data_IF_869942376368
#
_entry.id   IF_869942376368
#
_cell.length_a   1.000
_cell.length_b   1.000
_cell.length_c   1.000
_cell.angle_alpha   90.00
_cell.angle_beta   90.00
_cell.angle_gamma   90.00
#
_symmetry.space_group_name_H-M   'P 1'
#
loop_
_entity.id
_entity.type
_entity.pdbx_description
1 polymer ?
#
# COMPACT_ATOMS: atom_id res chain seq x y z
N UNK A 1 -9.55 7.14 4.89
CA UNK A 1 -9.53 5.82 4.48
C UNK A 1 -9.20 5.42 5.97
N UNK A 2 -9.37 3.90 6.28
CA UNK A 2 -8.90 3.54 7.70
C UNK A 2 -8.58 1.89 7.43
N UNK A 3 -7.71 1.73 8.73
CA UNK A 3 -7.23 0.34 8.89
C UNK A 3 -8.34 -0.99 8.24
N UNK A 4 -9.52 -0.63 8.26
CA UNK A 4 -10.91 -1.44 7.77
C UNK A 4 -10.74 -1.36 6.28
N UNK A 5 -10.40 -0.52 5.74
CA UNK A 5 -10.37 -0.71 4.20
C UNK A 5 -8.98 -1.79 3.88
N UNK A 6 -7.82 -1.74 4.17
CA UNK A 6 -6.96 -2.53 4.12
C UNK A 6 -6.91 -3.88 4.09
N UNK A 7 -7.91 -4.28 5.53
CA UNK A 7 -8.60 -6.00 5.99
C UNK A 7 -9.77 -6.13 5.13
N UNK A 8 -10.11 -5.42 4.00
CA UNK A 8 -11.33 -5.53 2.55
C UNK A 8 -10.13 -5.72 1.63
N UNK A 9 -9.01 -5.47 1.57
CA UNK A 9 -8.50 -5.74 0.46
C UNK A 9 -8.20 -7.02 -0.03
N UNK A 10 -7.90 -7.41 -1.69
CA UNK A 10 -7.60 -8.69 -1.77
C UNK A 10 -6.58 -9.57 -1.25
N UNK A 11 -5.87 -9.02 -1.85
CA UNK A 11 -3.92 -9.40 -1.07
C UNK A 11 -3.94 -9.57 0.54
N UNK A 12 -4.46 -8.89 1.54
CA UNK A 12 -4.95 -9.15 2.81
C UNK A 12 -5.80 -10.72 2.60
N UNK A 13 -6.61 -10.70 2.26
CA UNK A 13 -7.43 -11.63 2.28
C UNK A 13 -6.90 -12.95 1.86
N UNK A 14 -6.47 -13.06 0.66
CA UNK A 14 -5.14 -14.46 0.31
C UNK A 14 -4.75 -14.35 1.30
N UNK A 15 -3.39 -13.61 1.50
CA UNK A 15 -2.43 -13.88 2.34
C UNK A 15 -3.00 -14.53 4.06
N UNK A 16 -4.14 -13.85 4.18
CA UNK A 16 -5.06 -14.43 5.84
C UNK A 16 -4.78 -16.23 5.30
N UNK A 17 -5.66 -16.42 4.04
CA UNK A 17 -6.72 -17.77 3.98
C UNK A 17 -5.22 -18.87 3.90
N UNK A 18 -3.73 -17.97 3.05
CA UNK A 18 -2.47 -18.78 3.09
C UNK A 18 -2.11 -19.19 4.89
N UNK A 19 -2.35 -17.83 5.53
CA UNK A 19 -2.06 -18.20 6.51
C UNK A 19 -2.81 -19.21 7.48
N UNK A 20 -3.54 -19.04 7.19
CA UNK A 20 -4.89 -20.01 8.16
C UNK A 20 -4.09 -21.37 7.76
N UNK A 21 -4.25 -22.05 6.62
CA UNK A 21 -3.93 -22.97 6.00
C UNK A 21 -2.58 -23.95 6.24
N UNK A 22 -1.62 -22.44 6.85
CA UNK A 22 -0.70 -22.76 7.10
C UNK A 22 -0.68 -23.69 8.83
N UNK A 23 -0.98 -22.59 9.29
CA UNK A 23 -1.72 -22.89 10.83
C UNK A 23 -1.79 -24.58 10.88
N UNK A 24 -3.38 -25.05 10.26
CA UNK A 24 -4.14 -25.87 10.65
C UNK A 24 -3.25 -27.17 9.80
N UNK A 25 -2.13 -27.04 9.03
CA UNK A 25 -1.43 -27.91 8.35
C UNK A 25 -0.39 -28.39 9.48
N UNK A 26 0.50 -27.07 10.43
CA UNK A 26 1.29 -27.29 11.63
C UNK A 26 0.64 -28.41 12.33
N UNK A 27 -0.43 -27.71 12.70
CA UNK A 27 -1.64 -28.47 13.77
C UNK A 27 -1.62 -30.08 13.34
N UNK A 28 -2.19 -30.36 11.82
CA UNK A 28 -2.00 -31.10 11.64
C UNK A 28 -0.74 -32.38 11.82
N UNK A 29 0.20 -31.54 11.55
CA UNK A 29 1.44 -32.30 11.39
C UNK A 29 2.10 -32.89 13.08
N UNK A 30 1.46 -31.89 14.24
CA UNK A 30 1.62 -31.76 15.45
C UNK A 30 0.94 -32.87 15.99
N UNK A 31 -0.30 -33.09 15.35
CA UNK A 31 -1.16 -34.02 15.79
C UNK A 31 -0.71 -35.36 14.83
N UNK A 32 -0.16 -35.62 14.39
CA UNK A 32 0.40 -37.02 13.50
C UNK A 32 1.99 -37.58 14.46
N UNK A 33 2.57 -36.23 14.85
CA UNK A 33 3.90 -36.52 15.33
C UNK A 33 3.73 -37.67 17.11
N UNK A 34 2.39 -37.37 17.57
CA UNK A 34 1.94 -37.66 18.23
C UNK A 34 1.94 -39.53 18.57
N UNK A 35 1.89 -39.95 17.43
CA UNK A 35 1.39 -41.39 17.03
C UNK A 35 2.21 -41.83 15.60
N UNK A 36 3.08 -40.98 15.86
CA UNK A 36 4.11 -41.33 14.58
C UNK A 36 5.35 -42.74 15.35
N UNK A 37 5.86 -43.38 14.43
CA UNK A 37 6.60 -44.30 14.76
C UNK A 37 8.11 -43.48 14.69
N UNK A 38 9.17 -44.23 15.99
CA UNK A 38 10.40 -43.32 15.95
C UNK A 38 10.69 -42.48 14.53
N UNK A 39 11.09 -43.31 13.56
CA UNK A 39 11.77 -43.21 12.37
C UNK A 39 11.38 -42.16 11.79
N UNK A 40 10.18 -41.76 12.19
CA UNK A 40 9.49 -40.25 11.96
C UNK A 40 9.25 -38.79 12.50
N UNK A 41 9.76 -39.24 13.56
CA UNK A 41 10.04 -37.88 14.69
C UNK A 41 10.66 -37.05 14.03
N UNK A 42 12.14 -37.33 13.70
CA UNK A 42 13.12 -36.39 13.10
C UNK A 42 12.68 -35.11 11.84
N UNK A 43 11.83 -36.23 10.96
CA UNK A 43 11.68 -35.61 9.35
C UNK A 43 10.12 -34.88 9.96
N UNK A 44 9.25 -35.16 10.35
CA UNK A 44 8.01 -34.20 11.04
C UNK A 44 8.60 -33.44 12.24
N UNK A 45 9.53 -33.32 12.77
CA UNK A 45 9.90 -32.20 13.65
C UNK A 45 10.66 -30.94 12.39
N UNK A 46 11.28 -31.26 11.55
CA UNK A 46 11.94 -30.17 10.42
C UNK A 46 10.63 -29.92 9.47
N UNK A 47 9.81 -30.91 9.66
CA UNK A 47 8.45 -30.32 8.60
C UNK A 47 8.03 -29.47 9.66
N UNK A 48 7.79 -29.39 10.46
CA UNK A 48 6.79 -28.35 11.32
C UNK A 48 7.52 -27.01 11.69
N UNK A 49 9.32 -27.14 11.29
CA UNK A 49 9.74 -26.37 11.58
C UNK A 49 9.78 -25.56 10.60
N UNK A 50 9.89 -26.08 9.22
CA UNK A 50 9.62 -25.25 8.29
C UNK A 50 8.43 -24.48 7.88
N UNK A 51 7.28 -25.36 8.44
CA UNK A 51 5.67 -24.69 8.46
C UNK A 51 5.82 -23.49 9.50
N UNK A 52 6.42 -23.53 10.75
CA UNK A 52 6.67 -22.62 11.19
C UNK A 52 7.37 -21.18 10.73
N UNK A 53 8.23 -21.40 9.94
CA UNK A 53 9.55 -20.91 8.84
C UNK A 53 8.15 -19.95 8.14
N UNK A 54 7.15 -20.20 7.49
CA UNK A 54 6.51 -20.38 6.53
C UNK A 54 5.22 -19.23 7.23
N UNK A 55 5.05 -19.65 8.22
CA UNK A 55 4.03 -19.01 8.89
C UNK A 55 4.46 -17.24 9.26
N UNK A 56 5.73 -17.30 9.79
CA UNK A 56 6.61 -16.25 10.57
C UNK A 56 6.88 -14.91 9.04
N UNK A 57 7.40 -15.62 8.02
CA UNK A 57 7.77 -15.25 7.11
C UNK A 57 5.92 -14.45 5.82
N UNK A 58 4.85 -15.20 5.94
CA UNK A 58 3.53 -14.96 5.81
C UNK A 58 2.47 -13.61 6.37
N UNK A 59 2.99 -13.57 7.99
CA UNK A 59 2.68 -12.75 8.87
C UNK A 59 3.53 -11.58 8.27
N UNK A 60 4.60 -11.29 8.31
CA UNK A 60 5.92 -9.92 7.59
C UNK A 60 5.36 -9.97 6.83
N UNK A 61 4.86 -10.43 5.41
CA UNK A 61 4.53 -10.10 4.29
C UNK A 61 3.19 -9.70 4.66
N UNK A 62 2.12 -10.08 5.06
CA UNK A 62 0.85 -9.26 5.81
C UNK A 62 1.11 -7.63 6.12
N UNK A 63 2.20 -7.90 7.02
CA UNK A 63 2.67 -6.33 8.20
C UNK A 63 3.15 -5.34 6.74
N UNK A 64 4.10 -5.57 5.64
CA UNK A 64 4.74 -4.89 4.73
C UNK A 64 3.64 -4.88 3.70
N UNK A 65 2.96 -5.26 3.48
CA UNK A 65 1.80 -5.20 2.38
C UNK A 65 0.46 -3.70 3.16
N UNK A 66 0.35 -3.92 4.49
CA UNK A 66 -0.18 -2.88 5.20
C UNK A 66 0.65 -1.52 5.42
N UNK A 67 2.02 -1.72 5.40
CA UNK A 67 2.53 -0.37 5.30
C UNK A 67 2.55 0.38 4.15
N UNK A 68 3.06 -0.48 3.07
CA UNK A 68 2.89 -0.15 1.65
C UNK A 68 1.64 0.30 1.34
N UNK A 69 0.73 -0.35 1.68
CA UNK A 69 -1.06 0.62 1.25
C UNK A 69 -1.18 1.66 1.94
N UNK A 70 -0.76 2.24 3.24
CA UNK A 70 -0.91 3.30 4.29
C UNK A 70 0.09 4.37 4.05
N UNK A 71 1.27 3.99 3.12
CA UNK A 71 2.52 5.26 2.35
C UNK A 71 1.46 5.77 1.18
N UNK A 72 0.80 4.84 0.60
CA UNK A 72 0.49 5.21 -0.78
C UNK A 72 -0.85 5.74 -0.60
N UNK A 73 -1.91 5.79 0.30
CA UNK A 73 -2.36 6.76 1.28
C UNK A 73 -2.02 8.20 1.23
N UNK A 74 -1.17 8.45 1.62
CA UNK A 74 0.02 9.83 2.42
C UNK A 74 0.56 10.28 1.24
N UNK A 75 0.92 9.43 0.30
CA UNK A 75 1.22 9.61 -0.82
C UNK A 75 0.33 10.32 -1.89
N UNK A 76 -1.02 9.87 -2.09
CA UNK A 76 -1.98 10.42 -2.33
C UNK A 76 -2.80 12.26 -1.51
N UNK A 77 -3.08 12.16 -0.38
CA UNK A 77 -3.37 13.05 0.26
C UNK A 77 -2.25 13.85 0.14
N UNK A 78 -0.67 13.56 -0.05
CA UNK A 78 0.21 14.94 -0.30
C UNK A 78 -0.16 15.04 -1.85
N UNK A 79 -0.27 14.58 -2.52
CA UNK A 79 -0.66 15.27 -4.00
C UNK A 79 -1.30 15.54 -3.89
N UNK A 80 -2.76 15.31 -3.39
CA UNK A 80 -3.80 16.65 -3.40
C UNK A 80 -3.77 17.60 -3.10
N UNK A 81 -3.23 17.97 -1.88
CA UNK A 81 -2.47 18.70 -0.54
C UNK A 81 -1.29 19.69 -1.72
N UNK A 82 -1.01 19.19 -2.05
CA UNK A 82 0.32 19.57 -2.94
C UNK A 82 -0.88 20.35 -4.79
N UNK A 83 -1.50 19.21 -5.64
CA UNK A 83 -2.27 20.88 -6.36
C UNK A 83 -2.90 21.40 -5.76
N UNK A 84 -4.13 21.72 -4.45
CA UNK A 84 -4.53 22.56 -3.80
C UNK A 84 -4.07 23.65 -3.71
N UNK A 85 -2.73 23.37 -2.97
CA UNK A 85 -1.63 24.62 -2.86
C UNK A 85 -1.18 25.55 -4.41
N UNK A 86 -1.01 24.86 -5.20
CA UNK A 86 -0.70 25.12 -6.66
C UNK A 86 -1.60 26.16 -6.57
N UNK A 87 -2.98 25.57 -6.68
CA UNK A 87 -4.38 25.86 -7.61
C UNK A 87 -4.93 27.30 -6.95
N UNK A 88 -3.93 27.33 -5.44
CA UNK A 88 -4.07 28.94 -4.85
C UNK A 88 -3.39 29.64 -5.15
N UNK A 89 -2.05 29.26 -5.17
CA UNK A 89 -1.01 30.29 -6.02
C UNK A 89 -1.39 30.58 -7.02
N UNK A 90 -1.78 29.61 -8.03
CA UNK A 90 -2.04 30.15 -9.60
C UNK A 90 -3.38 31.17 -9.39
N UNK A 91 -4.48 31.55 -8.47
CA UNK A 91 -5.66 32.19 -8.46
C UNK A 91 -4.88 33.51 -7.39
N UNK A 92 -4.35 33.61 -6.66
CA UNK A 92 -3.29 34.72 -6.19
C UNK A 92 -2.97 35.43 -7.24
N UNK A 93 -1.74 34.77 -8.25
CA UNK A 93 -1.06 35.12 -9.37
C UNK A 93 -2.29 35.97 -10.49
N UNK A 94 -3.51 34.97 -10.84
CA UNK A 94 -4.14 35.79 -11.67
C UNK A 94 -4.35 36.75 -11.30
N UNK A 95 -5.52 36.90 -9.75
CA UNK A 95 -5.66 38.12 -9.18
C UNK A 95 -4.90 39.31 -9.10
N UNK A 96 -3.35 39.27 -9.00
CA UNK A 96 -2.74 39.94 -9.01
C UNK A 96 -2.41 40.82 -10.29
N UNK A 97 -2.51 40.02 -11.28
CA UNK A 97 -2.16 40.43 -12.85
C UNK A 97 -3.36 40.75 -13.02
N UNK A 98 -4.37 40.79 -12.77
CA UNK A 98 -5.66 41.26 -13.25
C UNK A 98 -5.90 42.61 -12.48
N UNK A 99 -5.11 42.75 -11.66
CA UNK A 99 -5.42 44.15 -10.81
C UNK A 99 -4.31 44.90 -11.00
N UNK A 100 -3.00 45.00 -11.49
CA UNK A 100 -1.87 45.17 -11.67
C UNK A 100 -1.09 45.44 -13.03
N UNK A 101 -1.69 44.46 -13.96
CA UNK A 101 -0.60 44.43 -15.68
C UNK A 101 -2.64 43.60 -16.11
N UNK A 102 -3.62 44.14 -16.46
CA UNK A 102 -4.54 43.33 -17.14
C UNK A 102 -4.39 42.75 -18.35
N UNK A 103 -3.61 43.81 -19.13
CA UNK A 103 -3.21 43.23 -20.29
C UNK A 103 -2.01 41.92 -20.92
N UNK A 104 -1.78 41.88 -19.33
CA UNK A 104 -0.91 40.64 -19.16
C UNK A 104 -1.76 39.37 -19.37
N UNK A 105 -2.94 39.29 -18.78
CA UNK A 105 -3.82 38.59 -17.92
C UNK A 105 -3.57 37.22 -19.44
N UNK A 106 -3.80 37.14 -20.39
CA UNK A 106 -3.86 36.47 -21.77
C UNK A 106 -2.86 35.66 -21.98
N UNK A 107 -1.61 36.83 -21.66
CA UNK A 107 -0.37 36.05 -21.35
C UNK A 107 -0.04 34.70 -20.50
N UNK A 108 -0.22 35.36 -19.06
CA UNK A 108 -0.82 34.41 -18.20
C UNK A 108 -1.07 33.01 -18.48
N UNK A 109 -2.68 33.04 -18.81
CA UNK A 109 -3.28 32.68 -18.93
C UNK A 109 -2.90 31.11 -20.10
N UNK A 110 -2.12 31.96 -20.93
CA UNK A 110 -1.22 31.05 -22.28
C UNK A 110 -0.11 30.33 -21.61
N UNK A 111 0.78 30.69 -20.85
CA UNK A 111 1.53 29.91 -20.05
C UNK A 111 1.21 28.94 -19.15
N UNK A 112 0.04 29.17 -18.08
CA UNK A 112 -0.71 27.81 -17.15
C UNK A 112 -1.49 26.86 -18.00
N UNK A 113 -1.83 27.18 -19.11
CA UNK A 113 -2.67 26.44 -19.46
C UNK A 113 -1.31 25.58 -20.75
N UNK A 114 -0.52 25.74 -20.66
CA UNK A 114 0.54 24.58 -21.44
C UNK A 114 0.14 24.55 -22.62
N UNK A 115 -0.50 25.69 -23.19
CA UNK A 115 -1.29 25.88 -24.94
C UNK A 115 0.37 26.38 -25.53
N UNK A 116 1.30 25.76 -25.81
CA UNK A 116 2.20 26.19 -26.24
C UNK A 116 1.97 26.33 -27.86
N UNK A 117 1.37 27.89 -28.46
CA UNK A 117 1.43 28.30 -29.55
C UNK A 117 2.18 29.42 -29.79
N UNK A 118 3.38 29.47 -29.40
CA UNK A 118 4.38 30.24 -29.55
C UNK A 118 5.54 29.88 -30.71
N UNK A 119 4.87 30.55 -32.12
CA UNK A 119 5.72 30.51 -32.57
C UNK A 119 6.00 31.97 -32.88
#
# INVERSE_FOLDING_TARGET
>A
MSEDDYTNSENYRKNYEILLDLIERRDDLRRLLKIAQPQWIGPAREAIARVDDCIERTEVIMDLERQLYEETIKAEEEEARLAEMAEGIIDELRDHVARNNPEKLELLEAILSGDDKTH
#
